data_IF_128665091632
#
_entry.id   IF_128665091632
#
_cell.length_a   1.000
_cell.length_b   1.000
_cell.length_c   1.000
_cell.angle_alpha   90.00
_cell.angle_beta   90.00
_cell.angle_gamma   90.00
#
_symmetry.space_group_name_H-M   'P 1'
#
loop_
_entity.id
_entity.type
_entity.pdbx_description
1 polymer ?
#
# COMPACT_ATOMS: atom_id res chain seq x y z
N UNK A 1 -2.76 1.59 -38.19
CA UNK A 1 -3.21 0.52 -37.47
C UNK A 1 -2.82 0.63 -35.93
N UNK A 2 -3.96 0.55 -35.17
CA UNK A 2 -3.88 0.64 -34.08
C UNK A 2 -4.01 -0.50 -33.28
N UNK A 3 -2.73 -0.65 -32.49
CA UNK A 3 -2.30 -1.53 -31.43
C UNK A 3 -3.43 -2.36 -30.55
N UNK A 4 -3.90 -3.38 -30.71
CA UNK A 4 -4.81 -3.85 -29.84
C UNK A 4 -4.13 -3.89 -28.68
N UNK A 5 -4.66 -2.77 -27.98
CA UNK A 5 -4.45 -3.36 -26.35
C UNK A 5 -4.93 -4.43 -25.45
N UNK A 6 -3.91 -5.50 -25.28
CA UNK A 6 -4.25 -6.91 -24.67
C UNK A 6 -5.47 -7.02 -23.49
N UNK A 7 -6.24 -7.75 -23.02
CA UNK A 7 -6.79 -8.17 -22.19
C UNK A 7 -6.30 -7.53 -20.68
N UNK A 8 -6.61 -6.36 -20.20
CA UNK A 8 -6.29 -5.81 -18.91
C UNK A 8 -6.47 -6.57 -17.74
N UNK A 9 -5.29 -7.10 -17.42
CA UNK A 9 -5.30 -8.01 -16.19
C UNK A 9 -5.85 -7.30 -15.06
N UNK A 10 -7.55 -7.49 -14.50
CA UNK A 10 -7.92 -7.28 -13.26
C UNK A 10 -7.48 -7.83 -12.32
N UNK A 11 -6.30 -7.61 -11.32
CA UNK A 11 -6.27 -7.44 -9.99
C UNK A 11 -7.05 -6.78 -8.86
N UNK A 12 -7.80 -8.06 -7.90
CA UNK A 12 -8.47 -7.76 -7.24
C UNK A 12 -7.52 -7.27 -6.49
N UNK A 13 -7.51 -6.10 -5.29
CA UNK A 13 -7.00 -5.51 -3.71
C UNK A 13 -7.85 -5.90 -3.13
N UNK A 14 -7.29 -6.08 -2.00
CA UNK A 14 -7.62 -6.56 -0.49
C UNK A 14 -7.33 -5.99 0.15
N UNK A 15 -7.74 -5.09 1.10
CA UNK A 15 -7.16 -4.47 2.26
C UNK A 15 -7.87 -4.64 3.85
N UNK A 16 -6.19 -4.79 4.86
CA UNK A 16 -7.03 -5.46 5.47
C UNK A 16 -6.28 -4.74 7.19
N UNK A 17 -7.16 -4.19 8.13
CA UNK A 17 -6.37 -3.21 9.37
C UNK A 17 -6.74 -4.07 10.62
N UNK A 18 -5.50 -4.16 10.97
CA UNK A 18 -5.32 -5.14 12.71
C UNK A 18 -4.12 -4.55 13.30
N UNK A 19 -4.45 -4.32 14.71
CA UNK A 19 -3.57 -3.88 15.39
C UNK A 19 -2.45 -2.57 15.17
N UNK A 20 -2.68 -1.94 14.03
CA UNK A 20 -2.55 -0.96 13.45
C UNK A 20 -1.41 -1.08 12.84
N UNK A 21 -1.17 -2.16 11.94
CA UNK A 21 -0.87 -2.79 10.87
C UNK A 21 -1.70 -2.35 9.74
N UNK A 22 -1.43 -1.86 8.62
CA UNK A 22 -2.39 -2.13 7.13
C UNK A 22 -1.56 -2.93 6.63
N UNK A 23 -2.36 -4.23 5.55
CA UNK A 23 -2.36 -5.18 4.84
C UNK A 23 -2.45 -4.81 3.46
N UNK A 24 -2.11 -4.89 2.87
CA UNK A 24 -2.68 -4.74 1.11
C UNK A 24 -2.45 -5.67 0.48
N UNK A 25 -3.38 -6.38 -0.29
CA UNK A 25 -3.42 -7.90 -1.04
C UNK A 25 -3.59 -7.49 -2.24
N UNK A 26 -2.83 -8.66 -3.17
CA UNK A 26 -3.23 -8.43 -4.62
C UNK A 26 -3.41 -9.69 -4.90
N UNK A 27 -4.72 -10.18 -5.94
CA UNK A 27 -4.92 -11.08 -6.51
C UNK A 27 -5.25 -11.33 -7.60
N UNK A 28 -5.36 -11.48 -8.88
CA UNK A 28 -5.77 -11.37 -10.12
C UNK A 28 -7.36 -11.88 -10.10
N UNK A 29 -7.95 -11.45 -10.75
CA UNK A 29 -9.26 -12.24 -11.34
C UNK A 29 -9.78 -12.99 -12.30
N UNK A 30 -9.13 -14.32 -12.10
CA UNK A 30 -9.74 -15.07 -13.30
C UNK A 30 -8.95 -16.59 -13.06
N UNK A 31 -8.90 -17.30 -13.63
CA UNK A 31 -8.52 -18.77 -13.72
C UNK A 31 -6.90 -18.66 -14.43
N UNK A 32 -6.28 -17.49 -14.58
CA UNK A 32 -4.75 -17.42 -14.60
C UNK A 32 -4.23 -18.21 -13.66
N UNK A 33 -3.52 -19.50 -14.64
CA UNK A 33 -3.08 -20.20 -13.61
C UNK A 33 -2.06 -20.07 -12.31
N UNK A 34 -2.49 -20.76 -11.37
CA UNK A 34 -2.01 -20.76 -10.18
C UNK A 34 -0.32 -19.90 -9.99
N UNK A 35 -0.56 -18.42 -9.80
CA UNK A 35 0.44 -17.54 -9.90
C UNK A 35 0.49 -17.59 -8.15
N UNK A 36 1.54 -18.42 -7.63
CA UNK A 36 1.64 -18.67 -6.05
C UNK A 36 2.23 -17.71 -5.45
N UNK A 37 2.25 -16.19 -6.14
CA UNK A 37 3.40 -15.35 -5.82
C UNK A 37 2.33 -13.74 -5.58
N UNK A 38 1.74 -12.98 -4.91
CA UNK A 38 0.83 -12.21 -4.83
C UNK A 38 1.95 -11.25 -3.80
N UNK A 39 2.27 -10.17 -4.56
CA UNK A 39 3.48 -9.21 -3.59
C UNK A 39 2.11 -8.84 -2.20
N UNK A 40 2.47 -8.77 -0.71
CA UNK A 40 1.72 -8.43 0.24
C UNK A 40 2.25 -6.93 0.46
N UNK A 41 1.87 -6.05 1.09
CA UNK A 41 2.36 -4.73 1.27
C UNK A 41 2.20 -4.95 2.72
N UNK A 42 3.07 -4.82 3.75
CA UNK A 42 2.68 -4.15 5.16
C UNK A 42 3.30 -2.94 5.61
N UNK A 43 2.25 -2.58 5.97
CA UNK A 43 2.91 -0.77 6.89
C UNK A 43 2.04 -1.04 7.90
N UNK A 44 3.93 -0.38 8.84
CA UNK A 44 3.59 -0.54 10.22
C UNK A 44 4.62 0.38 11.14
N UNK A 45 3.83 0.61 12.40
CA UNK A 45 5.36 0.98 13.19
C UNK A 45 6.41 0.57 13.10
N UNK A 46 7.24 1.99 12.71
CA UNK A 46 9.20 1.88 12.05
C UNK A 46 10.15 1.12 13.51
N UNK A 47 10.26 -0.39 13.14
CA UNK A 47 11.11 -0.88 14.04
C UNK A 47 12.85 -0.72 13.65
N UNK A 48 12.71 -0.28 12.51
CA UNK A 48 14.17 -0.04 12.03
C UNK A 48 14.66 1.26 12.11
N UNK A 49 16.16 1.26 12.46
CA UNK A 49 16.41 2.99 12.79
C UNK A 49 17.29 3.67 11.19
N UNK A 50 17.13 2.33 10.32
CA UNK A 50 17.67 2.94 9.07
C UNK A 50 16.71 3.54 8.07
N UNK A 51 17.02 4.57 7.24
CA UNK A 51 16.17 5.24 6.21
C UNK A 51 16.32 4.18 4.71
N UNK A 52 17.68 3.38 4.58
CA UNK A 52 17.74 2.34 3.42
C UNK A 52 16.92 1.01 3.39
N UNK A 53 16.46 1.06 2.13
CA UNK A 53 15.62 -0.48 2.20
C UNK A 53 16.59 -1.65 2.71
N UNK A 54 16.13 -2.46 3.23
CA UNK A 54 16.64 -3.58 4.01
C UNK A 54 16.29 -4.66 3.20
N UNK A 55 16.71 -5.83 2.82
CA UNK A 55 16.83 -6.99 2.11
C UNK A 55 16.77 -8.20 3.08
N UNK A 56 15.73 -9.14 3.44
CA UNK A 56 16.01 -9.89 4.53
C UNK A 56 14.79 -11.02 3.29
N UNK A 57 15.96 -12.08 3.08
CA UNK A 57 15.20 -13.21 2.59
C UNK A 57 14.53 -14.18 3.72
N UNK A 58 13.49 -14.83 3.03
CA UNK A 58 13.30 -15.59 4.01
C UNK A 58 12.96 -17.10 3.10
N UNK A 59 12.48 -18.03 3.83
CA UNK A 59 13.22 -19.85 2.96
C UNK A 59 11.98 -19.41 1.67
N UNK A 60 10.95 -18.90 1.48
CA UNK A 60 9.95 -18.55 0.93
C UNK A 60 9.38 -17.04 -0.08
N UNK A 61 9.98 -16.40 0.87
CA UNK A 61 9.65 -14.85 -0.14
C UNK A 61 10.95 -14.07 0.13
N UNK A 62 11.58 -12.72 -0.83
CA UNK A 62 11.48 -12.11 -0.80
C UNK A 62 11.15 -11.18 -0.25
N UNK A 63 11.76 -10.59 1.23
CA UNK A 63 11.54 -9.42 2.07
C UNK A 63 12.01 -8.63 1.81
N UNK A 64 11.70 -7.08 1.70
CA UNK A 64 12.22 -5.43 1.92
C UNK A 64 11.40 -4.73 2.72
N UNK A 65 12.41 -4.45 3.57
CA UNK A 65 11.78 -3.50 4.38
C UNK A 65 12.36 -1.97 4.07
N UNK A 66 11.76 -1.40 4.41
CA UNK A 66 11.58 0.12 4.02
C UNK A 66 10.85 1.12 4.71
N UNK A 67 12.03 2.40 5.85
CA UNK A 67 11.49 3.20 6.88
C UNK A 67 10.51 4.39 5.93
N UNK A 68 9.91 4.88 6.13
CA UNK A 68 9.50 6.39 5.91
C UNK A 68 8.70 6.67 7.12
N UNK A 69 9.74 7.43 8.05
CA UNK A 69 9.36 8.36 8.97
C UNK A 69 9.21 7.57 10.22
N UNK A 70 7.23 7.70 10.86
CA UNK A 70 7.44 6.64 11.72
C UNK A 70 6.68 5.58 11.32
N UNK A 71 6.64 4.83 10.34
CA UNK A 71 6.28 3.82 10.16
C UNK A 71 7.43 2.77 9.15
N UNK A 72 7.17 1.97 8.61
CA UNK A 72 7.99 1.21 8.19
C UNK A 72 6.98 0.17 7.05
N UNK A 73 7.92 0.19 5.69
CA UNK A 73 6.59 -0.77 4.82
C UNK A 73 7.51 -2.03 4.31
N UNK A 74 6.78 -2.88 4.09
CA UNK A 74 6.94 -4.59 4.33
C UNK A 74 6.78 -4.79 2.78
N UNK A 75 7.89 -4.67 2.02
CA UNK A 75 7.20 -6.15 1.05
C UNK A 75 7.46 -7.31 0.82
N UNK A 76 6.80 -8.24 1.05
CA UNK A 76 6.98 -9.80 0.34
C UNK A 76 6.60 -9.82 -0.75
N UNK A 77 7.28 -10.58 -1.40
CA UNK A 77 7.20 -11.28 -2.72
C UNK A 77 7.85 -12.80 -2.67
N UNK A 78 7.23 -14.02 -2.96
CA UNK A 78 7.38 -14.90 -3.26
C UNK A 78 8.78 -15.02 -4.18
N UNK A 79 9.52 -16.14 -3.53
CA UNK A 79 11.10 -15.91 -3.65
C UNK A 79 11.15 -16.47 -5.49
N UNK A 80 9.77 -17.04 -6.24
CA UNK A 80 10.03 -17.14 -7.34
C UNK A 80 10.24 -16.22 -8.08
N UNK A 81 9.72 -14.53 -7.91
CA UNK A 81 9.91 -13.87 -8.42
C UNK A 81 11.19 -12.77 -7.89
N UNK A 82 11.21 -12.44 -9.25
CA UNK A 82 12.44 -11.56 -9.36
C UNK A 82 13.28 -11.16 -7.57
N UNK A 83 13.77 -10.48 -7.42
CA UNK A 83 14.23 -9.88 -6.39
C UNK A 83 14.26 -8.05 -6.65
N UNK A 84 14.73 -8.02 -7.76
CA UNK A 84 14.19 -6.44 -8.35
C UNK A 84 12.80 -6.56 -8.31
N UNK A 85 11.79 -7.11 -8.28
CA UNK A 85 10.59 -6.42 -8.18
C UNK A 85 10.28 -6.34 -6.69
N UNK A 86 10.58 -7.17 -6.30
CA UNK A 86 10.36 -6.91 -4.39
C UNK A 86 10.73 -5.52 -4.10
N UNK A 87 12.10 -4.98 -4.70
CA UNK A 87 12.98 -3.98 -4.30
C UNK A 87 11.96 -2.74 -4.93
N UNK A 88 11.63 -2.83 -6.43
CA UNK A 88 10.54 -1.67 -7.23
C UNK A 88 9.25 -1.76 -6.24
N UNK A 89 9.10 -2.92 -5.68
CA UNK A 89 7.58 -2.92 -5.07
C UNK A 89 7.40 -1.99 -3.95
N UNK A 90 8.74 -1.99 -2.95
CA UNK A 90 8.70 -1.35 -1.59
C UNK A 90 8.85 0.12 -2.35
N UNK A 91 9.60 0.56 -3.34
CA UNK A 91 9.99 2.02 -3.60
C UNK A 91 8.92 2.01 -3.96
N UNK A 92 7.98 1.99 -4.92
CA UNK A 92 6.67 2.47 -5.26
C UNK A 92 5.72 3.00 -4.01
N UNK A 93 6.22 2.84 -2.95
CA UNK A 93 4.97 3.27 -2.04
C UNK A 93 5.91 4.71 -1.85
N UNK A 94 4.66 5.48 -1.65
CA UNK A 94 4.41 6.68 -0.91
C UNK A 94 3.43 7.09 0.11
N UNK A 95 3.43 8.09 0.61
CA UNK A 95 2.61 8.79 1.50
C UNK A 95 1.47 9.07 0.24
N UNK A 96 0.18 8.93 1.02
CA UNK A 96 -1.37 9.55 0.20
C UNK A 96 -1.31 11.30 0.43
N UNK A 97 -1.66 11.62 -0.48
CA UNK A 97 -1.96 13.31 -0.41
C UNK A 97 -3.32 13.62 -0.06
N UNK A 98 -3.43 14.60 0.56
CA UNK A 98 -4.81 14.94 1.15
C UNK A 98 -6.04 14.57 0.37
N UNK A 99 -5.42 15.06 -1.17
CA UNK A 99 -6.91 15.06 -2.16
C UNK A 99 -7.09 13.56 -2.90
N UNK A 100 -5.69 12.43 -2.53
CA UNK A 100 -6.58 11.22 -2.29
C UNK A 100 -6.84 10.58 -1.26
N UNK A 101 -6.79 10.79 0.34
CA UNK A 101 -7.37 10.77 0.77
C UNK A 101 -8.91 11.11 0.78
N UNK A 102 -9.09 12.32 0.48
CA UNK A 102 -10.82 12.67 0.19
C UNK A 102 -11.19 11.93 -0.53
N UNK A 103 -10.44 11.47 -1.58
CA UNK A 103 -11.72 10.78 -2.46
C UNK A 103 -11.67 9.59 -2.29
N UNK A 104 -10.75 9.01 -1.51
CA UNK A 104 -11.62 7.76 -0.81
C UNK A 104 -12.60 7.46 0.32
N UNK A 105 -12.72 8.89 0.94
CA UNK A 105 -13.66 9.18 1.66
C UNK A 105 -15.32 9.25 1.62
N UNK A 106 -16.19 8.14 2.21
CA UNK A 106 -17.53 7.98 1.63
C UNK A 106 -17.75 8.84 1.40
N UNK A 107 -18.76 9.73 0.41
CA UNK A 107 -19.52 10.74 0.56
C UNK A 107 -20.55 10.28 1.41
N UNK A 108 -20.75 11.41 2.62
CA UNK A 108 -22.19 10.93 3.38
C UNK A 108 -23.42 11.57 2.73
N UNK A 109 -24.17 10.94 2.78
CA UNK A 109 -25.29 10.86 2.02
C UNK A 109 -26.05 12.26 2.66
N UNK A 110 -25.91 12.78 3.36
CA UNK A 110 -26.67 14.15 4.17
C UNK A 110 -25.46 14.86 4.48
N UNK A 111 -24.10 15.13 4.49
CA UNK A 111 -23.45 16.34 4.44
C UNK A 111 -23.77 17.51 3.46
N UNK A 112 -24.63 18.39 3.94
CA UNK A 112 -24.30 19.75 4.05
C UNK A 112 -23.25 19.84 4.24
N UNK A 113 -22.28 19.88 3.01
CA UNK A 113 -20.65 20.22 3.34
C UNK A 113 -19.95 20.39 4.57
N UNK A 114 -19.97 19.58 5.43
CA UNK A 114 -19.41 19.56 6.66
C UNK A 114 -18.02 18.93 6.74
N UNK A 115 -17.02 20.01 6.26
CA UNK A 115 -15.78 19.78 5.57
C UNK A 115 -15.21 19.47 7.08
N UNK A 116 -15.23 18.02 7.30
CA UNK A 116 -14.58 17.76 9.00
C UNK A 116 -13.17 17.79 8.78
N UNK A 117 -12.34 17.87 7.77
CA UNK A 117 -11.13 17.83 7.78
C UNK A 117 -10.42 19.42 8.09
N UNK A 118 -11.42 20.39 7.60
CA UNK A 118 -11.35 21.64 7.96
C UNK A 118 -11.85 22.39 9.21
N UNK A 119 -12.75 21.46 9.87
CA UNK A 119 -12.90 21.99 11.26
C UNK A 119 -12.29 21.17 12.30
N UNK A 120 -11.46 19.68 11.41
CA UNK A 120 -10.32 18.98 12.65
C UNK A 120 -8.83 20.13 12.29
N UNK A 121 -8.89 20.53 11.32
CA UNK A 121 -7.48 21.63 10.74
C UNK A 121 -7.65 22.80 12.21
N UNK A 122 -9.08 23.38 12.20
CA UNK A 122 -9.11 24.93 12.52
C UNK A 122 -9.16 24.33 14.03
N UNK A 123 -9.84 23.33 14.71
CA UNK A 123 -9.75 22.58 16.16
C UNK A 123 -8.22 22.42 16.90
N UNK A 124 -7.30 21.87 15.31
CA UNK A 124 -5.94 21.79 15.57
C UNK A 124 -5.13 22.64 16.29
N UNK A 125 -5.33 24.12 15.30
CA UNK A 125 -4.66 25.18 14.97
C UNK A 125 -5.20 25.96 16.48
N UNK A 126 -6.16 25.50 17.12
CA UNK A 126 -6.42 26.74 18.45
C UNK A 126 -5.94 25.54 19.83
N UNK A 127 -4.65 24.70 19.32
CA UNK A 127 -4.15 23.89 20.63
C UNK A 127 -2.81 24.41 20.89
N UNK A 128 -2.40 25.06 19.45
CA UNK A 128 -0.71 25.78 19.54
C UNK A 128 -0.77 26.86 18.84
#
# INVERSE_FOLDING_TARGET
MPATAGPRERVRVMIDVRDGQVTLDYSPDGAVGDLHAFPRLVVRPATVETTEPVYRPDSTNHVFVRRMGEVEVVAVVADVADVSAARDFVLSVRPATDDEVKRLLPRAPDRRDRDVLADFAQAWRGLF
#
